data_IF_911647192473
#
_entry.id   IF_911647192473
#
_cell.length_a   1.000
_cell.length_b   1.000
_cell.length_c   1.000
_cell.angle_alpha   90.00
_cell.angle_beta   90.00
_cell.angle_gamma   90.00
#
_symmetry.space_group_name_H-M   'P 1'
#
loop_
_entity.id
_entity.type
_entity.pdbx_description
1 polymer ?
#
# COMPACT_ATOMS: atom_id res chain seq x y z
N UNK A 1 3.15 68.73 -24.99
CA UNK A 1 2.62 68.11 -26.50
C UNK A 1 2.88 66.33 -26.10
N UNK A 2 1.90 65.74 -25.83
CA UNK A 2 0.98 64.73 -26.32
C UNK A 2 1.69 64.01 -26.80
N UNK A 3 1.05 62.38 -27.01
CA UNK A 3 0.32 61.66 -26.68
C UNK A 3 0.17 60.34 -25.97
N UNK A 4 -0.33 60.03 -25.07
CA UNK A 4 -1.00 58.56 -24.88
C UNK A 4 -0.87 57.86 -25.69
N UNK A 5 -0.37 56.23 -25.12
CA UNK A 5 -0.70 55.68 -26.36
C UNK A 5 -0.51 54.35 -25.03
N UNK A 6 -1.65 53.66 -24.54
CA UNK A 6 -2.57 52.62 -24.11
C UNK A 6 -1.98 51.03 -24.73
N UNK A 7 -1.06 50.57 -24.49
CA UNK A 7 -1.43 49.25 -25.25
C UNK A 7 -2.28 48.12 -24.50
N UNK A 8 -3.30 47.82 -25.44
CA UNK A 8 -3.94 47.09 -24.41
C UNK A 8 -3.20 45.71 -24.86
N UNK A 9 -3.29 44.76 -23.81
CA UNK A 9 -2.84 43.55 -23.51
C UNK A 9 -4.10 42.60 -24.19
N UNK A 10 -4.31 42.42 -25.16
CA UNK A 10 -4.87 41.35 -25.51
C UNK A 10 -5.23 39.76 -24.74
N UNK A 11 -5.79 39.60 -23.69
CA UNK A 11 -5.35 37.65 -23.49
C UNK A 11 -5.99 37.12 -24.20
N UNK A 12 -5.50 36.15 -25.08
CA UNK A 12 -6.47 35.35 -25.65
C UNK A 12 -6.38 33.71 -24.70
N UNK A 13 -7.59 34.24 -24.38
CA UNK A 13 -7.38 32.72 -23.42
C UNK A 13 -7.84 32.02 -24.86
N UNK A 14 -6.47 30.84 -24.86
CA UNK A 14 -6.71 29.69 -25.48
C UNK A 14 -7.69 28.57 -24.79
N UNK A 15 -8.78 28.55 -25.20
CA UNK A 15 -9.56 26.93 -24.55
C UNK A 15 -8.70 25.56 -24.88
N UNK A 16 -7.52 25.14 -24.16
CA UNK A 16 -7.55 24.06 -24.52
C UNK A 16 -8.97 23.25 -24.33
N UNK A 17 -9.41 22.65 -25.65
CA UNK A 17 -10.06 21.76 -25.42
C UNK A 17 -9.30 20.42 -25.12
N UNK A 18 -9.43 20.00 -23.58
CA UNK A 18 -9.21 18.48 -23.41
C UNK A 18 -10.00 17.61 -24.08
N UNK A 19 -9.89 17.65 -25.46
CA UNK A 19 -10.17 15.96 -26.13
C UNK A 19 -9.96 14.83 -25.02
N UNK A 20 -10.48 14.44 -23.99
CA UNK A 20 -9.90 13.01 -23.10
C UNK A 20 -10.96 12.14 -24.12
N UNK A 21 -10.37 11.59 -24.59
CA UNK A 21 -10.80 9.97 -25.14
C UNK A 21 -11.32 9.72 -24.05
N UNK A 22 -12.73 9.86 -24.25
CA UNK A 22 -13.52 8.66 -23.03
C UNK A 22 -13.34 7.16 -23.84
N UNK A 23 -12.66 6.74 -22.82
CA UNK A 23 -12.61 5.03 -23.16
C UNK A 23 -14.15 4.53 -22.94
N UNK A 24 -14.51 3.97 -24.09
CA UNK A 24 -15.66 3.75 -24.59
C UNK A 24 -15.76 2.63 -23.59
N UNK A 25 -16.77 3.03 -22.55
CA UNK A 25 -17.63 2.03 -21.46
C UNK A 25 -18.07 1.18 -22.00
N UNK A 26 -18.25 -0.36 -22.23
CA UNK A 26 -18.75 -1.11 -22.52
C UNK A 26 -19.87 -1.05 -22.10
N UNK A 27 -21.40 -1.14 -22.85
CA UNK A 27 -22.72 -0.54 -22.30
C UNK A 27 -22.74 -1.40 -21.61
N UNK A 28 -23.81 -1.39 -20.29
CA UNK A 28 -23.88 -2.05 -19.62
C UNK A 28 -25.38 -2.90 -19.86
N UNK A 29 -25.13 -4.22 -19.76
CA UNK A 29 -25.98 -5.27 -20.17
C UNK A 29 -27.35 -4.74 -19.35
N UNK A 30 -28.70 -4.89 -20.36
CA UNK A 30 -29.88 -4.73 -20.34
C UNK A 30 -30.53 -5.56 -18.66
N UNK A 31 -29.89 -6.15 -18.77
CA UNK A 31 -30.09 -7.57 -17.62
C UNK A 31 -29.42 -7.01 -15.87
N UNK A 32 -28.28 -6.45 -16.16
CA UNK A 32 -27.62 -5.91 -15.15
C UNK A 32 -28.55 -5.44 -14.22
N UNK A 33 -28.98 -4.85 -13.79
CA UNK A 33 -30.30 -3.77 -13.04
C UNK A 33 -30.99 -5.36 -11.96
N UNK A 34 -31.49 -6.17 -12.97
CA UNK A 34 -31.94 -7.52 -12.41
C UNK A 34 -30.71 -8.57 -11.43
N UNK A 35 -29.72 -8.34 -12.17
CA UNK A 35 -29.08 -9.33 -11.18
C UNK A 35 -28.72 -8.36 -10.08
N UNK A 36 -28.15 -7.19 -10.17
CA UNK A 36 -28.45 -6.13 -8.90
C UNK A 36 -29.80 -6.45 -7.78
N UNK A 37 -30.32 -6.60 -8.31
CA UNK A 37 -31.52 -6.99 -7.69
C UNK A 37 -31.71 -8.20 -6.92
N UNK A 38 -31.06 -9.16 -7.68
CA UNK A 38 -30.71 -10.55 -7.08
C UNK A 38 -30.00 -10.18 -5.56
N UNK A 39 -28.86 -9.85 -6.22
CA UNK A 39 -27.69 -9.74 -5.23
C UNK A 39 -28.08 -8.86 -4.08
N UNK A 40 -28.89 -7.98 -4.20
CA UNK A 40 -29.28 -7.47 -2.79
C UNK A 40 -30.60 -7.84 -2.06
N UNK A 41 -31.02 -8.95 -2.77
CA UNK A 41 -32.14 -9.71 -1.78
C UNK A 41 -31.27 -10.89 -0.94
N UNK A 42 -30.20 -11.59 -1.74
CA UNK A 42 -29.86 -12.92 -1.19
C UNK A 42 -29.62 -12.99 0.03
N UNK A 43 -28.86 -11.73 1.00
CA UNK A 43 -28.99 -11.57 2.43
C UNK A 43 -29.90 -11.07 3.02
N UNK A 44 -30.99 -10.26 2.12
CA UNK A 44 -31.92 -9.66 3.32
C UNK A 44 -33.23 -10.80 3.35
N UNK A 45 -33.59 -11.03 2.21
CA UNK A 45 -34.51 -12.09 1.78
C UNK A 45 -34.49 -12.89 0.76
N UNK A 46 -33.71 -14.42 0.69
CA UNK A 46 -33.57 -15.36 -0.08
C UNK A 46 -34.20 -15.93 -0.65
N UNK A 47 -35.88 -15.63 -0.08
CA UNK A 47 -36.52 -16.42 -0.83
C UNK A 47 -37.29 -15.45 -2.14
N UNK A 48 -37.26 -14.35 -2.03
CA UNK A 48 -37.55 -12.98 -2.94
C UNK A 48 -36.01 -13.15 -3.77
N UNK A 49 -34.94 -13.38 -3.43
CA UNK A 49 -33.89 -13.57 -4.35
C UNK A 49 -33.99 -14.55 -5.10
N UNK A 50 -34.02 -16.01 -4.42
CA UNK A 50 -34.92 -16.99 -5.55
C UNK A 50 -35.86 -17.23 -6.84
N UNK A 51 -36.94 -16.08 -6.46
CA UNK A 51 -38.05 -15.45 -6.93
C UNK A 51 -37.29 -14.86 -8.63
N UNK A 52 -36.93 -13.76 -7.83
CA UNK A 52 -36.10 -12.74 -9.04
C UNK A 52 -35.08 -13.48 -9.71
N UNK A 53 -34.53 -14.36 -9.53
CA UNK A 53 -33.58 -14.57 -10.14
C UNK A 53 -34.27 -16.01 -10.65
N UNK A 54 -35.25 -16.82 -10.76
CA UNK A 54 -36.00 -17.32 -11.24
C UNK A 54 -37.02 -16.26 -12.77
N UNK A 55 -37.43 -15.60 -12.41
CA UNK A 55 -38.42 -14.60 -13.04
C UNK A 55 -37.38 -13.87 -14.45
N UNK A 56 -36.07 -13.59 -13.94
CA UNK A 56 -34.78 -12.73 -14.63
C UNK A 56 -34.43 -13.79 -15.76
N UNK A 57 -33.83 -15.25 -15.26
CA UNK A 57 -33.86 -16.21 -16.32
C UNK A 57 -34.93 -17.32 -17.11
N UNK A 58 -36.18 -16.09 -16.79
CA UNK A 58 -37.08 -17.01 -17.92
C UNK A 58 -36.71 -16.82 -19.54
N UNK A 59 -37.53 -18.37 -20.22
CA UNK A 59 -37.76 -17.78 -21.64
C UNK A 59 -35.95 -17.76 -22.09
N UNK A 60 -35.69 -17.36 -23.23
CA UNK A 60 -34.11 -17.34 -23.70
C UNK A 60 -33.14 -16.23 -22.97
N UNK A 61 -33.51 -15.37 -21.62
CA UNK A 61 -32.43 -15.51 -20.62
C UNK A 61 -31.61 -17.56 -20.04
N UNK A 62 -32.55 -17.59 -19.85
CA UNK A 62 -32.00 -19.24 -19.28
C UNK A 62 -30.81 -19.67 -20.21
N UNK A 63 -30.41 -19.05 -21.64
CA UNK A 63 -29.65 -19.68 -22.28
C UNK A 63 -28.55 -18.85 -22.39
N UNK A 64 -28.47 -17.14 -21.79
CA UNK A 64 -27.73 -16.43 -22.00
C UNK A 64 -26.35 -16.78 -20.93
N UNK A 65 -25.60 -16.86 -21.17
CA UNK A 65 -24.21 -17.83 -20.00
C UNK A 65 -23.67 -16.48 -19.77
N UNK A 66 -23.54 -15.32 -19.84
CA UNK A 66 -23.18 -14.32 -19.14
C UNK A 66 -24.16 -13.70 -17.77
N UNK A 67 -25.34 -13.57 -18.55
CA UNK A 67 -26.08 -13.55 -17.38
C UNK A 67 -26.43 -14.66 -16.18
N UNK A 68 -26.43 -15.70 -16.51
CA UNK A 68 -26.50 -16.88 -15.77
C UNK A 68 -25.24 -16.92 -14.61
N UNK A 69 -24.21 -17.03 -15.29
CA UNK A 69 -22.81 -16.61 -14.43
C UNK A 69 -23.12 -15.50 -13.41
N UNK A 70 -23.22 -14.62 -13.68
CA UNK A 70 -23.25 -13.21 -13.07
C UNK A 70 -24.47 -13.25 -11.82
N UNK A 71 -25.42 -14.21 -11.80
CA UNK A 71 -26.48 -14.49 -11.21
C UNK A 71 -25.72 -15.48 -9.81
N UNK A 72 -25.00 -16.55 -10.87
CA UNK A 72 -24.72 -17.33 -9.62
C UNK A 72 -23.56 -16.54 -9.29
N UNK A 73 -22.44 -15.74 -9.51
CA UNK A 73 -21.36 -15.40 -9.04
C UNK A 73 -22.46 -14.46 -7.78
N UNK A 74 -23.48 -13.70 -8.00
CA UNK A 74 -23.96 -13.06 -7.04
C UNK A 74 -24.06 -13.63 -5.45
N UNK A 75 -24.80 -15.33 -5.96
CA UNK A 75 -24.70 -16.09 -4.72
C UNK A 75 -23.78 -16.74 -4.30
N UNK A 76 -22.43 -17.14 -4.75
CA UNK A 76 -21.39 -17.42 -4.66
C UNK A 76 -20.69 -15.95 -3.84
N UNK A 77 -20.64 -14.89 -4.28
CA UNK A 77 -19.90 -13.76 -3.10
C UNK A 77 -20.86 -13.72 -2.29
N UNK A 78 -22.08 -14.03 -1.98
CA UNK A 78 -23.05 -13.82 -0.69
C UNK A 78 -22.71 -15.58 0.34
N UNK A 79 -21.61 -16.50 -0.56
CA UNK A 79 -21.02 -17.73 -0.06
C UNK A 79 -22.11 -18.61 0.46
N UNK A 80 -22.89 -18.77 -0.46
CA UNK A 80 -23.85 -19.70 -1.42
C UNK A 80 -23.73 -20.32 -1.81
N UNK A 81 -22.86 -21.32 -1.75
CA UNK A 81 -22.15 -22.02 -3.14
C UNK A 81 -23.02 -23.34 -3.24
N UNK A 82 -24.45 -23.63 -2.94
CA UNK A 82 -25.04 -24.37 -3.36
C UNK A 82 -26.07 -24.22 -4.37
N UNK A 83 -26.62 -22.58 -4.40
CA UNK A 83 -27.21 -21.81 -4.91
C UNK A 83 -26.60 -21.26 -6.49
N UNK A 84 -24.97 -21.18 -6.27
CA UNK A 84 -23.81 -20.66 -6.95
C UNK A 84 -23.69 -22.01 -8.33
N UNK A 85 -23.50 -23.48 -7.43
CA UNK A 85 -23.60 -24.84 -8.29
C UNK A 85 -24.83 -24.62 -9.29
N UNK A 86 -25.83 -24.27 -8.38
CA UNK A 86 -27.30 -24.56 -9.20
C UNK A 86 -27.24 -24.04 -10.65
N UNK A 87 -26.63 -22.48 -10.70
CA UNK A 87 -26.59 -21.74 -11.77
C UNK A 87 -25.43 -21.70 -12.65
N UNK A 88 -24.52 -22.45 -12.20
CA UNK A 88 -23.33 -22.91 -12.68
C UNK A 88 -23.70 -24.13 -13.82
N UNK A 89 -24.41 -25.19 -12.92
CA UNK A 89 -25.06 -26.27 -13.94
C UNK A 89 -25.84 -25.82 -15.24
N UNK A 90 -26.93 -24.47 -14.70
CA UNK A 90 -27.70 -24.02 -15.79
C UNK A 90 -26.50 -23.59 -16.85
N UNK A 91 -25.63 -23.05 -16.63
CA UNK A 91 -24.38 -21.99 -17.30
C UNK A 91 -24.41 -23.08 -18.49
N UNK A 92 -23.65 -24.51 -17.87
CA UNK A 92 -23.31 -25.99 -18.29
C UNK A 92 -24.14 -25.89 -19.59
N UNK A 93 -25.08 -25.95 -19.04
CA UNK A 93 -26.14 -26.67 -20.12
C UNK A 93 -26.72 -25.72 -21.10
N UNK A 94 -26.37 -24.52 -21.00
CA UNK A 94 -26.65 -23.37 -22.13
C UNK A 94 -25.22 -23.56 -23.29
N UNK A 95 -24.09 -23.42 -22.54
CA UNK A 95 -22.74 -23.81 -23.30
C UNK A 95 -21.52 -24.25 -22.24
N UNK A 96 -21.31 -25.75 -22.24
CA UNK A 96 -20.38 -25.81 -21.56
C UNK A 96 -18.68 -25.41 -21.71
N UNK A 97 -18.45 -24.78 -22.91
CA UNK A 97 -17.29 -24.42 -23.63
C UNK A 97 -16.92 -23.03 -23.41
N UNK A 98 -17.76 -22.59 -22.51
CA UNK A 98 -17.86 -20.62 -22.53
C UNK A 98 -16.83 -20.48 -21.25
N UNK A 99 -15.75 -19.56 -22.02
CA UNK A 99 -14.80 -19.54 -20.83
C UNK A 99 -15.64 -18.68 -19.51
N UNK A 100 -16.41 -17.88 -19.08
CA UNK A 100 -17.37 -17.63 -17.96
C UNK A 100 -17.93 -18.80 -17.80
N UNK A 101 -18.01 -20.18 -17.80
CA UNK A 101 -18.09 -21.43 -17.23
C UNK A 101 -16.96 -21.70 -16.21
N UNK A 102 -16.42 -21.94 -17.37
CA UNK A 102 -14.97 -22.61 -16.53
C UNK A 102 -14.40 -21.35 -15.44
N UNK A 103 -14.93 -20.13 -15.85
CA UNK A 103 -14.12 -19.05 -15.01
C UNK A 103 -14.96 -19.55 -13.63
N UNK A 104 -16.16 -18.96 -13.33
CA UNK A 104 -17.30 -19.97 -12.54
C UNK A 104 -17.42 -20.93 -11.18
N UNK A 105 -16.42 -21.98 -12.45
CA UNK A 105 -15.91 -22.91 -11.84
C UNK A 105 -15.06 -23.11 -10.71
N UNK A 106 -14.00 -22.28 -11.41
CA UNK A 106 -12.28 -21.97 -10.32
C UNK A 106 -12.89 -20.73 -9.69
N UNK A 107 -13.76 -19.91 -9.23
CA UNK A 107 -13.87 -19.39 -8.48
C UNK A 107 -14.74 -20.07 -7.18
N UNK A 108 -15.55 -20.94 -7.95
CA UNK A 108 -16.54 -22.11 -6.71
C UNK A 108 -15.27 -22.64 -5.91
N UNK A 109 -14.26 -23.43 -7.15
CA UNK A 109 -13.19 -24.09 -6.29
C UNK A 109 -12.31 -23.45 -5.37
N UNK A 110 -12.26 -22.17 -5.76
CA UNK A 110 -11.11 -21.08 -5.05
C UNK A 110 -11.97 -20.94 -3.53
N UNK A 111 -13.01 -20.21 -3.51
CA UNK A 111 -14.24 -20.62 -2.11
C UNK A 111 -13.96 -21.67 -1.54
N UNK A 112 -13.72 -23.08 -2.17
CA UNK A 112 -13.51 -24.09 -1.58
C UNK A 112 -12.05 -24.56 -1.05
N UNK A 113 -11.16 -23.28 -1.48
CA UNK A 113 -10.10 -23.20 -1.08
C UNK A 113 -8.89 -24.41 -2.12
N UNK A 114 -9.06 -25.09 -2.64
CA UNK A 114 -8.64 -25.77 -3.70
C UNK A 114 -8.11 -24.92 -5.10
N UNK A 115 -7.12 -24.25 -4.61
CA UNK A 115 -6.49 -23.27 -5.53
C UNK A 115 -5.71 -23.96 -6.92
N UNK A 116 -5.28 -25.19 -6.86
CA UNK A 116 -4.88 -25.83 -7.88
C UNK A 116 -6.11 -26.42 -8.78
N UNK A 117 -7.24 -26.55 -8.17
CA UNK A 117 -8.45 -26.82 -9.23
C UNK A 117 -8.83 -25.18 -9.77
N UNK A 118 -8.85 -24.53 -9.27
CA UNK A 118 -9.29 -22.96 -9.06
C UNK A 118 -8.73 -22.47 -10.86
N UNK A 119 -7.15 -22.50 -10.73
CA UNK A 119 -6.09 -22.41 -11.70
C UNK A 119 -6.32 -22.94 -12.49
N UNK A 120 -6.28 -24.60 -13.33
CA UNK A 120 -6.54 -25.40 -13.79
C UNK A 120 -7.43 -25.06 -14.79
N UNK A 121 -8.65 -24.34 -13.90
CA UNK A 121 -10.00 -23.92 -14.62
C UNK A 121 -10.24 -22.46 -14.82
N UNK A 122 -9.02 -21.40 -14.47
CA UNK A 122 -8.94 -20.21 -15.03
C UNK A 122 -8.34 -20.39 -16.17
N UNK A 123 -7.03 -21.76 -16.56
CA UNK A 123 -6.12 -21.91 -17.60
C UNK A 123 -7.26 -22.31 -18.74
N UNK A 124 -8.01 -23.20 -18.28
CA UNK A 124 -9.20 -23.83 -19.26
C UNK A 124 -9.97 -22.67 -19.84
N UNK A 125 -10.47 -21.93 -19.12
CA UNK A 125 -11.33 -20.42 -19.91
C UNK A 125 -10.27 -19.74 -20.86
N UNK A 126 -8.80 -19.56 -20.43
CA UNK A 126 -8.01 -19.26 -21.63
C UNK A 126 -7.69 -19.69 -22.73
N UNK A 127 -8.32 -20.89 -22.28
CA UNK A 127 -7.46 -22.34 -23.63
C UNK A 127 -8.85 -22.16 -24.34
N UNK A 128 -10.10 -21.81 -24.10
CA UNK A 128 -11.33 -21.33 -24.90
C UNK A 128 -11.48 -20.26 -25.36
N UNK A 129 -10.62 -19.17 -24.50
CA UNK A 129 -10.63 -17.71 -25.29
C UNK A 129 -9.56 -17.28 -24.72
N UNK A 130 -8.62 -17.18 -25.53
CA UNK A 130 -7.58 -16.31 -25.04
C UNK A 130 -6.85 -15.00 -24.89
N UNK A 131 -8.49 -13.83 -25.03
CA UNK A 131 -8.31 -12.90 -24.68
C UNK A 131 -9.60 -12.27 -23.72
N UNK A 132 -10.18 -13.75 -22.99
CA UNK A 132 -11.17 -13.67 -21.93
C UNK A 132 -9.94 -12.79 -20.38
N UNK A 133 -10.06 -11.60 -20.56
CA UNK A 133 -9.43 -11.30 -18.97
C UNK A 133 -9.59 -11.04 -17.78
N UNK A 134 -10.92 -11.53 -17.59
CA UNK A 134 -11.18 -12.02 -16.11
C UNK A 134 -10.32 -13.25 -16.18
N UNK A 135 -10.38 -14.65 -16.48
CA UNK A 135 -9.63 -15.79 -16.08
C UNK A 135 -8.44 -15.30 -15.87
N UNK A 136 -7.40 -14.41 -16.53
CA UNK A 136 -5.86 -14.19 -16.35
C UNK A 136 -6.05 -13.39 -15.18
N UNK A 137 -6.90 -12.64 -14.49
CA UNK A 137 -7.18 -11.43 -13.15
C UNK A 137 -6.82 -12.84 -12.24
N UNK A 138 -8.25 -13.67 -12.25
CA UNK A 138 -9.15 -14.31 -11.70
C UNK A 138 -7.57 -16.06 -11.31
N UNK A 139 -6.67 -15.92 -12.07
CA UNK A 139 -5.76 -16.82 -11.93
C UNK A 139 -4.39 -15.77 -11.06
N UNK A 140 -4.13 -14.96 -11.39
CA UNK A 140 -3.43 -14.25 -10.91
C UNK A 140 -3.71 -14.12 -9.12
N UNK A 141 -5.30 -13.30 -9.02
CA UNK A 141 -5.26 -13.73 -7.54
C UNK A 141 -5.45 -14.63 -6.99
N UNK A 142 -5.62 -15.97 -7.45
CA UNK A 142 -5.65 -17.12 -6.82
C UNK A 142 -3.95 -17.17 -6.32
N UNK A 143 -3.47 -17.25 -7.33
CA UNK A 143 -1.95 -17.14 -6.75
C UNK A 143 -0.71 -16.36 -6.20
N UNK A 144 -1.45 -14.94 -6.11
CA UNK A 144 -0.63 -13.83 -5.68
C UNK A 144 -0.05 -14.33 -4.65
N UNK A 145 -0.33 -15.18 -3.27
CA UNK A 145 0.37 -15.32 -2.50
C UNK A 145 0.75 -17.14 -2.36
N UNK A 146 0.37 -17.84 -3.10
CA UNK A 146 1.09 -19.09 -3.35
C UNK A 146 1.90 -19.01 -4.09
N UNK A 147 2.27 -18.27 -5.39
CA UNK A 147 3.23 -18.25 -6.20
C UNK A 147 3.26 -17.13 -7.32
N UNK A 148 3.54 -16.04 -6.52
CA UNK A 148 3.95 -14.49 -6.84
C UNK A 148 4.40 -14.59 -8.57
N UNK A 149 5.42 -15.34 -8.55
CA UNK A 149 5.95 -15.22 -10.05
C UNK A 149 4.81 -15.76 -10.98
N UNK A 150 4.31 -16.86 -11.00
CA UNK A 150 2.81 -17.56 -12.06
C UNK A 150 2.35 -16.45 -11.66
N UNK A 151 1.41 -15.28 -11.06
CA UNK A 151 0.53 -14.42 -10.98
C UNK A 151 1.14 -13.65 -12.06
N UNK A 152 2.54 -13.00 -11.54
CA UNK A 152 3.09 -11.75 -12.59
C UNK A 152 2.92 -12.07 -14.23
N UNK A 153 3.37 -13.66 -13.83
CA UNK A 153 3.75 -14.05 -15.18
C UNK A 153 2.18 -13.97 -16.02
N UNK A 154 1.01 -14.46 -15.68
CA UNK A 154 -0.08 -14.53 -16.20
C UNK A 154 -0.76 -13.11 -16.34
N UNK A 155 -0.69 -12.12 -15.31
CA UNK A 155 -0.52 -10.78 -15.82
C UNK A 155 0.00 -9.67 -16.42
N UNK A 156 1.13 -10.39 -16.94
CA UNK A 156 1.85 -10.11 -17.85
C UNK A 156 2.05 -10.43 -19.75
N UNK A 157 0.70 -11.59 -19.57
CA UNK A 157 0.48 -12.34 -20.91
C UNK A 157 -0.77 -11.58 -20.93
N UNK A 158 -1.94 -11.06 -19.89
CA UNK A 158 -2.96 -10.13 -20.04
C UNK A 158 -2.58 -8.54 -20.30
N UNK A 159 -1.40 -8.01 -20.07
CA UNK A 159 -0.96 -7.09 -20.71
C UNK A 159 -0.05 -7.52 -22.31
N UNK A 160 0.02 -8.30 -22.80
CA UNK A 160 0.22 -8.62 -24.27
C UNK A 160 -0.72 -8.58 -24.63
N UNK A 161 -1.98 -9.03 -24.55
CA UNK A 161 -3.25 -8.74 -25.25
C UNK A 161 -3.83 -7.62 -25.10
N UNK A 162 -4.05 -7.22 -23.95
CA UNK A 162 -4.67 -5.94 -23.79
C UNK A 162 -3.89 -4.99 -22.82
N UNK A 163 -2.90 -4.22 -23.71
CA UNK A 163 -2.24 -3.32 -23.31
C UNK A 163 -2.52 -2.44 -22.28
N UNK A 164 -4.16 -1.93 -22.19
CA UNK A 164 -4.49 -0.52 -21.40
C UNK A 164 -5.22 -1.22 -20.13
N UNK A 165 -5.50 -2.55 -19.96
CA UNK A 165 -5.52 -3.46 -19.01
C UNK A 165 -5.35 -2.78 -17.48
N UNK A 166 -5.92 -1.56 -16.56
CA UNK A 166 -5.69 -0.76 -15.67
C UNK A 166 -5.85 -2.17 -14.56
N UNK A 167 -6.98 -2.65 -14.50
CA UNK A 167 -7.25 -3.70 -13.58
C UNK A 167 -5.73 -4.59 -13.51
N UNK A 168 -5.09 -5.23 -14.55
CA UNK A 168 -3.88 -5.85 -14.74
C UNK A 168 -2.87 -5.37 -13.95
N UNK A 169 -2.68 -4.00 -14.11
CA UNK A 169 -1.85 -3.04 -13.37
C UNK A 169 -1.91 -2.60 -11.86
N UNK A 170 -2.76 -3.00 -11.47
CA UNK A 170 -3.24 -2.74 -10.12
C UNK A 170 -2.98 -4.21 -9.52
N UNK A 171 -3.24 -5.13 -9.96
CA UNK A 171 -3.19 -6.44 -9.96
C UNK A 171 -1.78 -7.07 -9.68
N UNK A 172 -0.67 -6.37 -10.56
CA UNK A 172 0.86 -6.60 -10.64
C UNK A 172 1.19 -5.77 -9.94
N UNK A 173 0.55 -4.44 -9.37
CA UNK A 173 1.12 -3.34 -8.43
C UNK A 173 1.08 -3.77 -7.22
N UNK A 174 -0.01 -5.14 -6.42
CA UNK A 174 -0.57 -5.57 -5.24
C UNK A 174 1.07 -6.65 -5.33
N UNK A 175 0.70 -7.41 -6.44
CA UNK A 175 2.16 -8.17 -5.77
C UNK A 175 3.52 -8.16 -5.90
N UNK A 176 3.65 -6.60 -7.09
CA UNK A 176 5.12 -6.36 -6.59
C UNK A 176 5.49 -5.77 -5.19
N UNK A 177 4.34 -4.88 -4.48
CA UNK A 177 4.09 -4.33 -3.24
C UNK A 177 4.54 -5.95 -2.19
N UNK A 178 3.63 -7.12 -1.98
CA UNK A 178 3.30 -7.75 -1.43
C UNK A 178 4.92 -8.78 -1.46
N UNK A 179 5.94 -8.43 -2.76
CA UNK A 179 6.86 -9.29 -2.53
C UNK A 179 8.10 -8.17 -2.44
N UNK A 180 7.89 -7.22 -2.04
CA UNK A 180 8.66 -6.35 -1.58
C UNK A 180 9.70 -5.59 -2.70
N UNK A 181 9.05 -5.38 -3.76
CA UNK A 181 9.85 -5.06 -4.98
C UNK A 181 9.40 -3.75 -5.44
N UNK A 182 9.48 -2.78 -4.36
CA UNK A 182 8.89 -1.42 -3.88
C UNK A 182 9.02 -0.56 -5.26
N UNK A 183 10.07 -0.65 -5.96
CA UNK A 183 10.15 0.31 -7.21
C UNK A 183 9.58 -0.17 -8.47
N UNK A 184 9.02 -1.57 -8.51
CA UNK A 184 8.50 -1.74 -9.65
C UNK A 184 6.86 -1.77 -9.46
N UNK A 185 6.78 -2.23 -7.79
CA UNK A 185 5.01 -1.54 -7.26
C UNK A 185 4.88 -0.18 -7.84
N UNK A 186 5.89 0.86 -6.99
CA UNK A 186 5.32 2.48 -7.30
C UNK A 186 5.65 2.89 -9.06
N UNK A 187 6.11 2.06 -9.58
CA UNK A 187 6.25 2.28 -11.78
C UNK A 187 4.59 1.61 -11.94
N UNK A 188 4.48 0.85 -11.41
CA UNK A 188 3.10 0.21 -11.81
C UNK A 188 1.89 0.80 -11.19
N UNK A 189 2.25 1.60 -9.91
CA UNK A 189 0.44 2.52 -9.49
C UNK A 189 0.78 3.30 -10.46
N UNK A 190 1.68 3.92 -10.73
CA UNK A 190 2.12 5.25 -11.53
C UNK A 190 1.17 5.21 -12.38
N UNK A 191 0.70 4.37 -13.09
CA UNK A 191 0.16 4.11 -14.48
C UNK A 191 -1.21 4.19 -14.12
N UNK A 192 -1.65 3.93 -13.12
CA UNK A 192 -3.45 3.87 -12.68
C UNK A 192 -3.92 4.81 -11.51
N UNK A 193 -3.13 5.17 -10.61
CA UNK A 193 -2.74 6.06 -9.59
C UNK A 193 -4.34 7.50 -9.80
N UNK A 194 -4.30 7.71 -10.68
CA UNK A 194 -4.83 9.27 -11.50
C UNK A 194 -6.22 8.76 -12.09
N UNK A 195 -6.41 7.31 -12.57
CA UNK A 195 -7.62 6.93 -12.67
C UNK A 195 -9.10 6.48 -11.88
N UNK A 196 -10.46 6.29 -12.36
CA UNK A 196 -11.03 5.91 -11.59
C UNK A 196 -11.45 4.53 -10.52
N UNK A 197 -10.22 3.91 -11.25
CA UNK A 197 -9.87 2.56 -10.74
C UNK A 197 -8.99 2.96 -9.62
N UNK A 198 -8.33 3.50 -9.17
CA UNK A 198 -7.92 3.43 -8.02
C UNK A 198 -8.49 4.04 -6.92
N UNK A 199 -8.26 3.25 -5.48
CA UNK A 199 -8.65 3.26 -4.33
C UNK A 199 -7.98 4.29 -3.17
N UNK A 200 -8.09 4.33 -2.48
CA UNK A 200 -7.34 5.32 -1.64
C UNK A 200 -6.38 4.51 -1.01
N UNK A 201 -6.92 2.95 -0.84
CA UNK A 201 -5.66 2.02 -0.73
C UNK A 201 -4.45 1.98 -1.20
N UNK A 202 -4.86 1.92 -2.87
CA UNK A 202 -3.87 2.14 -3.55
C UNK A 202 -3.33 2.89 -3.86
N UNK A 203 -3.51 4.58 -3.77
CA UNK A 203 -2.66 5.82 -3.27
C UNK A 203 -2.16 5.58 -1.83
N UNK A 204 -2.37 4.84 -0.62
CA UNK A 204 -1.52 4.97 0.56
C UNK A 204 -0.54 3.42 0.19
N UNK A 205 -0.76 2.74 -0.66
CA UNK A 205 0.25 1.24 -0.93
C UNK A 205 1.43 2.16 -2.06
N UNK A 206 1.18 3.14 -2.82
CA UNK A 206 1.69 3.93 -3.83
C UNK A 206 2.57 4.98 -2.96
N UNK A 207 2.19 5.21 -1.93
CA UNK A 207 2.73 6.18 -1.48
C UNK A 207 3.79 5.83 -0.03
N UNK A 208 3.70 4.13 0.36
CA UNK A 208 4.37 3.32 1.28
C UNK A 208 5.50 2.64 0.22
N UNK A 209 4.99 2.17 -1.26
CA UNK A 209 5.91 1.84 -1.81
C UNK A 209 7.10 2.94 -2.01
N UNK A 210 7.18 3.97 -2.65
CA UNK A 210 7.97 5.52 -3.01
C UNK A 210 8.77 5.55 -1.35
N UNK A 211 8.11 5.26 -0.46
CA UNK A 211 9.00 5.69 0.31
C UNK A 211 10.11 4.52 0.72
N UNK A 212 9.37 3.03 0.64
CA UNK A 212 10.14 2.09 0.72
C UNK A 212 10.97 1.90 -0.20
N UNK A 213 11.18 2.57 -1.24
CA UNK A 213 12.37 2.67 -2.48
C UNK A 213 13.00 3.68 -2.29
N UNK A 214 13.29 4.40 -1.38
CA UNK A 214 13.53 5.39 -0.61
C UNK A 214 13.14 6.89 -2.03
N UNK A 215 12.02 7.39 -2.70
CA UNK A 215 11.92 8.14 -3.33
C UNK A 215 10.75 9.06 -2.51
N UNK A 216 11.63 9.53 -1.60
CA UNK A 216 10.94 10.60 -0.06
C UNK A 216 10.43 11.89 -0.51
N UNK A 217 10.55 12.56 -1.04
CA UNK A 217 10.04 13.46 -2.37
C UNK A 217 8.47 13.24 -2.93
N UNK A 218 8.74 12.25 -3.72
CA UNK A 218 7.46 11.58 -4.09
C UNK A 218 6.30 11.30 -3.16
N UNK A 219 6.97 10.13 -2.56
CA UNK A 219 6.05 9.88 -1.27
C UNK A 219 5.57 11.25 -0.87
N UNK A 220 6.00 11.56 -0.25
CA UNK A 220 5.56 13.25 0.42
C UNK A 220 4.85 13.91 0.03
N UNK A 221 4.50 14.19 -1.72
CA UNK A 221 3.39 14.67 -2.51
C UNK A 221 2.63 13.69 -2.32
N UNK A 222 2.79 12.76 -2.65
CA UNK A 222 1.41 11.57 -2.04
C UNK A 222 0.59 11.61 -1.42
N UNK A 223 1.31 11.65 -0.29
CA UNK A 223 0.93 11.39 1.20
C UNK A 223 0.32 12.92 1.25
N UNK A 224 0.69 14.28 0.60
CA UNK A 224 0.27 15.30 0.75
C UNK A 224 -1.21 15.29 0.39
N UNK A 225 -0.93 14.84 -1.21
CA UNK A 225 -2.25 14.93 -1.67
C UNK A 225 -3.16 13.83 -1.03
N UNK A 226 -3.08 13.15 -0.96
CA UNK A 226 -4.24 12.26 0.42
C UNK A 226 -4.37 12.73 1.36
N UNK A 227 -3.77 13.90 2.22
CA UNK A 227 -4.43 14.68 3.16
C UNK A 227 -5.41 15.79 2.51
N UNK A 228 -5.38 15.93 1.35
CA UNK A 228 -6.40 17.20 0.68
C UNK A 228 -7.47 16.76 1.48
N UNK A 229 -7.82 15.33 0.92
CA UNK A 229 -9.16 14.71 0.71
C UNK A 229 -9.23 14.58 2.41
N UNK A 230 -8.57 14.03 3.03
CA UNK A 230 -8.58 13.49 4.28
C UNK A 230 -7.80 14.20 5.44
N UNK A 231 -7.49 15.40 5.87
CA UNK A 231 -6.69 15.74 6.80
C UNK A 231 -6.37 15.30 8.06
N UNK A 232 -6.75 14.28 9.06
CA UNK A 232 -6.87 13.32 9.65
C UNK A 232 -6.57 11.80 9.61
N UNK A 233 -6.24 11.56 8.17
CA UNK A 233 -5.68 10.32 7.84
C UNK A 233 -4.71 10.49 8.50
N UNK A 234 -4.35 8.67 9.46
CA UNK A 234 -3.32 8.99 10.41
C UNK A 234 -1.93 8.25 9.68
N UNK A 235 -2.43 7.08 8.53
CA UNK A 235 -1.16 6.43 7.82
C UNK A 235 -0.58 7.77 6.77
N UNK A 236 -1.87 8.75 5.87
CA UNK A 236 -0.87 9.84 5.43
C UNK A 236 -0.07 10.33 5.90
N UNK A 237 -0.60 10.98 7.69
CA UNK A 237 0.51 11.73 8.10
C UNK A 237 1.85 11.38 8.73
N UNK A 238 1.59 9.96 9.50
CA UNK A 238 2.82 8.80 9.42
C UNK A 238 3.48 9.17 8.29
N UNK A 239 3.45 8.92 7.44
CA UNK A 239 4.37 9.05 5.93
C UNK A 239 4.56 10.63 6.06
N UNK A 240 3.98 11.72 5.66
CA UNK A 240 4.71 12.70 5.97
C UNK A 240 6.05 13.45 7.26
N UNK A 241 5.26 12.76 8.08
CA UNK A 241 6.39 13.03 9.45
C UNK A 241 8.20 11.72 8.64
N UNK A 242 7.40 10.64 8.24
CA UNK A 242 8.61 9.85 7.94
C UNK A 242 9.94 10.48 6.87
N UNK A 243 8.57 11.02 5.29
CA UNK A 243 9.58 11.72 4.92
C UNK A 243 9.79 12.85 4.95
N UNK A 244 9.57 13.72 5.13
CA UNK A 244 10.20 15.01 6.29
C UNK A 244 11.65 14.48 6.81
N UNK A 245 11.67 13.47 7.82
CA UNK A 245 12.72 13.29 8.39
C UNK A 245 14.23 12.68 7.68
N UNK A 246 13.58 12.15 6.30
CA UNK A 246 14.64 11.13 5.65
C UNK A 246 15.18 12.33 4.80
N UNK A 247 14.11 13.12 4.68
CA UNK A 247 14.60 14.80 4.00
C UNK A 247 15.30 16.03 4.30
N UNK A 248 15.01 15.66 5.98
CA UNK A 248 15.75 16.56 7.03
C UNK A 248 15.11 17.67 7.11
N UNK A 249 13.98 17.88 6.34
CA UNK A 249 13.06 19.04 6.58
C UNK A 249 12.32 19.14 7.69
N UNK A 250 13.20 19.13 9.30
CA UNK A 250 12.55 19.30 10.37
C UNK A 250 12.03 19.91 11.13
N UNK A 251 11.53 22.04 10.54
CA UNK A 251 10.92 22.59 10.83
C UNK A 251 9.73 22.39 10.34
N UNK A 252 9.29 21.38 9.19
CA UNK A 252 8.05 20.98 8.75
C UNK A 252 7.29 19.34 9.74
N UNK A 253 8.56 19.13 10.33
CA UNK A 253 8.17 17.81 10.65
C UNK A 253 7.00 17.66 12.12
N UNK A 254 7.93 18.82 13.00
CA UNK A 254 6.88 18.86 14.36
C UNK A 254 5.17 18.97 13.89
N UNK A 255 5.29 19.65 13.38
CA UNK A 255 3.89 19.99 13.17
C UNK A 255 2.81 18.61 12.75
N UNK A 256 3.49 17.88 11.36
CA UNK A 256 2.95 16.88 10.90
C UNK A 256 3.38 15.34 11.70
N UNK A 257 4.39 15.72 12.46
CA UNK A 257 4.28 14.37 14.02
C UNK A 257 3.07 14.89 15.25
N UNK A 258 2.68 16.55 15.62
CA UNK A 258 1.88 16.27 16.53
C UNK A 258 0.46 15.78 15.25
N UNK A 259 0.01 16.63 14.59
CA UNK A 259 -0.96 15.97 13.94
C UNK A 259 -1.26 14.44 13.85
N UNK A 260 0.15 13.65 13.28
CA UNK A 260 -0.02 12.12 13.62
C UNK A 260 -0.24 11.63 15.15
N UNK A 261 0.37 12.05 15.80
CA UNK A 261 0.17 11.56 17.60
C UNK A 261 -1.22 11.56 17.61
N UNK A 262 -1.58 13.01 17.69
CA UNK A 262 -3.09 13.77 17.68
C UNK A 262 -4.40 13.12 17.14
N UNK A 263 -3.71 12.84 16.20
CA UNK A 263 -5.20 12.34 15.35
C UNK A 263 -6.13 10.84 15.31
N UNK A 264 -5.24 10.31 16.54
CA UNK A 264 -5.93 8.63 16.97
C UNK A 264 -5.91 8.94 18.40
N UNK A 265 -6.56 8.89 19.16
CA UNK A 265 -7.03 8.77 20.53
C UNK A 265 -6.51 7.39 21.41
N UNK A 266 -6.33 6.34 20.42
CA UNK A 266 -5.98 4.98 20.76
C UNK A 266 -5.50 4.38 19.59
N UNK A 267 -4.40 4.96 18.73
CA UNK A 267 -3.69 4.19 18.00
C UNK A 267 -2.35 3.76 18.31
N UNK A 268 -2.60 2.27 18.01
CA UNK A 268 -1.46 1.53 18.43
C UNK A 268 -0.20 1.69 17.58
N UNK A 269 0.49 2.84 18.24
CA UNK A 269 1.66 3.26 17.46
C UNK A 269 2.90 2.17 17.26
N UNK A 270 3.68 1.82 16.11
CA UNK A 270 4.77 0.57 16.00
C UNK A 270 5.88 1.13 15.98
N UNK A 271 6.81 0.26 16.55
CA UNK A 271 8.23 0.18 17.05
C UNK A 271 9.06 1.67 16.12
N UNK A 272 8.66 1.58 14.49
CA UNK A 272 9.03 2.86 13.19
C UNK A 272 8.42 4.25 13.51
N UNK A 273 6.87 3.86 14.07
CA UNK A 273 6.53 5.79 14.65
C UNK A 273 7.16 6.24 15.98
N UNK A 274 7.57 5.99 17.04
CA UNK A 274 8.56 6.09 17.80
C UNK A 274 10.14 6.41 17.43
N UNK A 275 10.31 5.19 16.74
CA UNK A 275 12.23 5.80 15.89
C UNK A 275 12.11 6.82 15.60
N UNK A 276 11.15 7.35 14.46
CA UNK A 276 11.26 8.12 13.36
C UNK A 276 10.75 9.81 14.09
N UNK A 277 9.91 9.80 15.38
CA UNK A 277 9.63 10.54 16.54
C UNK A 277 10.85 11.15 17.52
N UNK A 278 11.74 10.08 17.65
CA UNK A 278 12.70 10.13 18.15
C UNK A 278 14.11 10.72 17.51
N UNK A 279 13.92 10.44 16.21
CA UNK A 279 14.74 10.80 15.07
C UNK A 279 14.73 12.54 15.39
N UNK A 280 13.29 13.01 14.88
CA UNK A 280 12.94 14.18 15.04
C UNK A 280 13.25 15.11 16.17
N UNK A 281 12.80 14.32 17.28
CA UNK A 281 13.21 15.08 18.74
C UNK A 281 15.08 15.40 18.43
N UNK A 282 15.73 14.28 18.06
CA UNK A 282 17.16 14.30 18.41
C UNK A 282 17.56 15.45 17.55
N UNK A 283 17.08 15.83 16.35
CA UNK A 283 17.45 16.89 15.48
C UNK A 283 16.83 18.31 15.74
N UNK A 284 16.25 18.03 16.54
CA UNK A 284 15.65 19.87 17.15
C UNK A 284 16.22 19.89 18.60
N UNK A 285 16.84 18.82 18.90
CA UNK A 285 18.31 19.09 20.06
C UNK A 285 17.65 18.83 21.32
N UNK A 286 16.20 18.27 21.05
CA UNK A 286 15.49 17.62 22.35
C UNK A 286 15.80 16.57 22.76
N UNK A 287 17.01 16.30 23.21
CA UNK A 287 17.53 14.52 23.29
C UNK A 287 17.01 13.61 24.39
N UNK A 288 16.42 14.39 25.59
CA UNK A 288 15.77 13.65 26.73
C UNK A 288 14.60 13.23 25.99
N UNK A 289 13.77 13.51 25.14
CA UNK A 289 12.55 13.22 24.96
C UNK A 289 12.83 12.42 23.80
N UNK A 290 13.77 12.32 23.06
CA UNK A 290 14.60 11.46 21.67
C UNK A 290 14.83 10.38 22.61
N UNK A 291 15.50 9.99 23.58
CA UNK A 291 15.91 8.91 23.94
C UNK A 291 14.22 8.15 24.84
N UNK A 292 13.56 9.27 25.12
CA UNK A 292 12.56 8.30 25.20
C UNK A 292 11.59 7.46 24.93
N UNK A 293 11.54 8.16 23.90
CA UNK A 293 10.78 7.74 22.00
C UNK A 293 11.62 6.19 21.70
N UNK A 294 12.86 6.71 21.42
CA UNK A 294 13.98 5.29 21.46
C UNK A 294 13.35 4.11 22.28
N UNK A 295 13.67 4.68 23.67
CA UNK A 295 13.04 3.56 24.72
C UNK A 295 11.42 3.32 24.02
N UNK A 296 10.61 3.60 23.71
CA UNK A 296 9.36 3.40 23.31
C UNK A 296 9.20 2.46 22.22
N UNK A 297 9.64 2.59 21.55
CA UNK A 297 10.79 1.77 20.26
C UNK A 297 11.16 0.47 20.54
N UNK A 298 11.95 0.54 21.20
CA UNK A 298 12.10 -0.66 22.25
C UNK A 298 11.05 -1.29 22.77
N UNK A 299 10.53 -1.02 23.25
CA UNK A 299 9.60 -1.88 24.05
C UNK A 299 8.81 -2.41 23.29
N UNK A 300 8.42 -2.22 22.11
CA UNK A 300 7.56 -2.02 20.89
C UNK A 300 8.44 -3.13 20.12
N UNK A 301 9.86 -3.70 19.79
CA UNK A 301 10.44 -4.72 19.05
C UNK A 301 12.00 -4.25 19.41
N UNK A 302 12.14 -5.20 20.86
CA UNK A 302 13.87 -5.29 21.35
C UNK A 302 14.91 -5.78 20.14
N UNK A 303 13.96 -6.24 19.21
CA UNK A 303 14.84 -6.72 17.90
C UNK A 303 15.87 -6.21 17.50
N UNK A 304 15.24 -4.61 17.24
CA UNK A 304 15.74 -3.55 16.43
C UNK A 304 16.98 -2.47 17.35
N UNK A 305 17.87 -3.71 16.96
CA UNK A 305 19.20 -3.42 18.00
C UNK A 305 20.06 -2.15 17.29
N UNK A 306 20.01 -0.98 16.82
CA UNK A 306 20.18 -0.17 16.08
C UNK A 306 19.68 1.39 16.53
N UNK A 307 18.39 0.54 17.73
CA UNK A 307 17.92 1.84 18.56
C UNK A 307 18.97 1.85 19.82
N UNK A 308 19.46 1.31 19.93
CA UNK A 308 20.57 1.48 20.80
C UNK A 308 21.74 2.31 20.48
N UNK A 309 22.11 2.17 19.35
CA UNK A 309 22.70 3.26 18.69
C UNK A 309 22.71 4.92 18.69
N UNK A 310 21.16 4.73 18.05
CA UNK A 310 20.39 5.86 17.94
C UNK A 310 19.97 6.93 19.45
N UNK A 311 20.26 6.23 20.18
CA UNK A 311 20.12 6.52 21.85
C UNK A 311 21.24 6.79 22.63
N UNK A 312 22.52 6.33 22.03
CA UNK A 312 24.06 6.44 22.47
C UNK A 312 24.39 7.96 21.66
N UNK A 313 23.78 8.04 20.32
CA UNK A 313 24.56 9.10 19.53
C UNK A 313 23.59 10.59 20.23
N UNK A 314 22.60 10.24 20.62
CA UNK A 314 21.20 11.24 21.61
C UNK A 314 21.94 11.39 22.94
N UNK A 315 22.70 10.35 24.10
CA UNK A 315 23.20 10.90 24.91
C UNK A 315 24.45 11.66 24.14
N UNK A 316 25.40 11.29 23.41
CA UNK A 316 26.73 11.90 23.11
C UNK A 316 26.76 13.16 22.81
N UNK A 317 25.00 13.55 22.01
CA UNK A 317 25.24 14.65 21.81
C UNK A 317 24.65 15.96 22.89
N UNK A 318 24.05 15.55 24.05
CA UNK A 318 23.73 15.40 24.90
C UNK A 318 25.24 15.79 26.12
N UNK A 319 26.15 15.69 25.82
CA UNK A 319 27.17 15.35 26.38
C UNK A 319 27.68 14.45 27.71
N UNK A 320 26.73 13.49 28.05
CA UNK A 320 26.17 12.32 28.57
C UNK A 320 27.16 11.13 27.90
N UNK A 321 28.47 11.35 28.66
CA UNK A 321 29.50 10.08 27.63
C UNK A 321 29.28 8.68 28.47
N UNK A 322 28.81 8.96 29.82
CA UNK A 322 28.98 7.17 30.13
C UNK A 322 27.48 6.83 29.85
N UNK A 323 26.39 7.54 29.94
CA UNK A 323 25.27 6.58 29.70
C UNK A 323 25.49 6.60 27.80
N UNK A 324 25.87 7.45 26.98
CA UNK A 324 26.33 7.22 25.71
C UNK A 324 27.28 5.43 25.22
N UNK A 325 28.06 5.61 26.19
CA UNK A 325 28.88 4.50 26.14
C UNK A 325 28.06 3.01 26.83
N UNK A 326 27.23 3.07 27.88
CA UNK A 326 26.64 2.28 28.04
C UNK A 326 25.76 1.77 27.06
N UNK A 327 24.83 2.97 26.27
CA UNK A 327 23.82 2.27 25.39
C UNK A 327 24.65 1.96 23.80
N UNK A 328 25.95 2.35 23.74
CA UNK A 328 26.44 2.06 22.65
C UNK A 328 27.54 -0.05 22.80
N UNK A 329 27.18 0.20 24.19
CA UNK A 329 27.93 -1.49 24.63
C UNK A 329 27.02 -2.17 24.10
N UNK A 330 25.40 -2.09 24.59
CA UNK A 330 24.33 -2.97 24.25
C UNK A 330 24.00 -3.09 22.53
N UNK A 331 24.44 -2.03 22.63
CA UNK A 331 24.36 -2.12 20.84
C UNK A 331 25.43 -2.94 20.16
N UNK A 332 26.46 -2.84 20.62
CA UNK A 332 28.13 -3.66 19.99
C UNK A 332 27.82 -5.36 20.64
N UNK A 333 27.24 -5.56 21.78
CA UNK A 333 27.23 -6.57 22.22
C UNK A 333 25.84 -7.52 21.86
N UNK A 334 24.90 -6.90 20.97
CA UNK A 334 23.71 -7.37 20.38
C UNK A 334 23.91 -7.41 18.49
N UNK A 335 25.27 -7.02 18.28
CA UNK A 335 25.25 -7.61 17.12
C UNK A 335 25.65 -8.77 17.07
N UNK A 336 25.61 -9.52 15.93
CA UNK A 336 26.20 -10.75 15.27
C UNK A 336 27.80 -10.38 14.73
N UNK A 337 28.48 -11.35 15.06
CA UNK A 337 29.41 -11.77 15.14
C UNK A 337 30.37 -10.96 13.57
N UNK A 338 29.79 -11.12 12.72
CA UNK A 338 29.86 -10.91 11.37
C UNK A 338 30.10 -9.86 10.85
N UNK A 339 28.58 -8.76 11.76
CA UNK A 339 28.52 -7.64 11.85
C UNK A 339 29.46 -6.32 12.55
N UNK A 340 30.23 -6.78 14.07
CA UNK A 340 30.82 -6.66 14.37
C UNK A 340 32.50 -6.13 13.83
N UNK A 341 32.61 -5.21 13.30
CA UNK A 341 33.90 -4.19 12.77
C UNK A 341 34.99 -3.43 13.88
N UNK A 342 35.96 -3.26 12.90
CA UNK A 342 36.69 -2.06 13.49
C UNK A 342 35.96 -0.68 13.77
N UNK A 343 35.16 -0.26 13.02
CA UNK A 343 34.71 0.79 12.94
C UNK A 343 33.83 0.77 14.23
N UNK A 344 32.83 -0.69 14.36
CA UNK A 344 31.97 0.14 16.02
C UNK A 344 33.02 0.01 17.00
N UNK A 345 34.49 -0.59 17.07
CA UNK A 345 35.09 -0.44 18.17
C UNK A 345 35.59 0.59 18.45
N UNK A 346 36.32 1.57 16.93
CA UNK A 346 36.29 2.87 16.76
C UNK A 346 35.21 3.97 17.39
N UNK A 347 34.18 3.80 17.24
CA UNK A 347 33.48 4.45 17.63
C UNK A 347 33.43 4.15 19.31
N UNK A 348 33.23 3.26 19.62
CA UNK A 348 33.44 3.15 21.13
C UNK A 348 34.30 3.83 21.66
N UNK A 349 35.40 3.40 21.41
CA UNK A 349 36.99 4.35 21.71
C UNK A 349 36.95 5.87 21.52
N UNK A 350 36.33 6.37 20.35
CA UNK A 350 36.07 7.72 20.60
C UNK A 350 35.19 8.00 21.81
N UNK A 351 34.17 7.42 22.11
CA UNK A 351 33.05 8.00 23.13
C UNK A 351 34.18 7.89 24.82
N UNK A 352 34.80 7.02 24.81
CA UNK A 352 35.77 6.98 25.92
C UNK A 352 36.83 7.88 25.91
N UNK A 353 37.09 7.86 25.00
CA UNK A 353 38.23 9.46 24.34
C UNK A 353 37.53 10.75 24.93
N UNK A 354 35.88 10.75 24.56
CA UNK A 354 35.26 12.07 24.88
C UNK A 354 34.76 12.01 27.07
N UNK A 355 34.45 11.12 27.22
CA UNK A 355 34.46 11.01 28.82
C UNK A 355 35.34 11.71 29.40
N UNK A 356 37.04 10.65 28.95
CA UNK A 356 38.36 11.48 29.56
C UNK A 356 38.29 12.93 29.32
N UNK A 357 38.27 13.84 28.33
CA UNK A 357 38.55 14.76 28.05
C UNK A 357 37.63 15.80 28.55
N UNK A 358 36.39 15.34 28.91
CA UNK A 358 35.44 16.26 29.77
C UNK A 358 35.74 15.61 31.09
N UNK A 359 35.76 14.84 31.24
CA UNK A 359 36.53 14.77 33.03
C UNK A 359 37.76 16.00 33.41
N UNK A 360 38.61 15.66 32.09
CA UNK A 360 39.85 16.83 32.65
C UNK A 360 39.85 17.62 32.51
N UNK A 361 38.43 18.16 31.77
CA UNK A 361 38.36 19.34 31.47
C UNK A 361 37.55 20.29 32.91
N UNK A 362 37.13 19.70 33.75
CA UNK A 362 36.04 19.92 35.01
C UNK A 362 37.60 19.78 36.03
N UNK A 363 38.32 19.14 36.18
CA UNK A 363 39.67 18.59 37.30
C UNK A 363 40.53 20.09 36.78
N UNK A 364 40.41 20.47 35.33
CA UNK A 364 41.43 21.70 35.72
C UNK A 364 40.75 23.17 36.02
N UNK A 365 39.47 23.41 35.71
CA UNK A 365 38.41 24.67 36.19
C UNK A 365 38.69 23.90 38.09
N UNK A 366 38.42 22.85 38.50
CA UNK A 366 38.32 22.69 39.72
C UNK A 366 39.89 23.42 40.33
N UNK A 367 40.94 22.99 39.77
CA UNK A 367 42.49 23.28 39.89
C UNK A 367 42.53 24.89 40.28
N UNK A 368 42.21 25.91 38.97
CA UNK A 368 41.93 27.30 39.17
C UNK A 368 41.54 27.56 40.09
N UNK A 369 40.80 27.17 41.10
CA UNK A 369 39.65 27.99 41.82
C UNK A 369 40.06 27.29 43.70
N UNK A 370 41.44 26.88 43.70
CA UNK A 370 41.98 26.37 44.75
C UNK A 370 43.35 27.15 45.11
#
# INVERSE_FOLDING_TARGET
MNANMKRRFVFCLGAMLFAGTLAAQTPVPEWQAGVDKVKSLIKANPEQASDAAGQLLKGKNKKNVELVTSVARAYLDAGQLKEAETYLEMARKADNKAPAVSVLEGDIAFARKDIGKACQLYEQAIYFDSNYKDAYLKYAQAYKSASPSQAIEKLNQLKAIAPDCLEADKELAEVYYATNRFGKAADTYAKFINTPVATEDDILKYAFALFLNHDFEKSLAVAQKGLQKNARHAAFNRLVMYNNVDLKRYDEVEKAADAFFNASDNADYSCLDYRYHGALLSALKKYDQAIEEYGKALEKDESQVDLWREIADAYELKNDYPQAIAAYKKYYDSLAQDKKTSENLFQLGRLYYGEGTSSDTLSVQSADRM
#
